data_IF_819513625549
#
_entry.id   IF_819513625549
#
_cell.length_a   1.000
_cell.length_b   1.000
_cell.length_c   1.000
_cell.angle_alpha   90.00
_cell.angle_beta   90.00
_cell.angle_gamma   90.00
#
_symmetry.space_group_name_H-M   'P 1'
#
loop_
_entity.id
_entity.type
_entity.pdbx_description
1 polymer ?
#
# COMPACT_ATOMS: atom_id res chain seq x y z
N UNK A 1 26.55 0.85 -22.24
CA UNK A 1 26.44 0.06 -21.34
C UNK A 1 25.05 -0.96 -21.48
N UNK A 2 24.63 -2.43 -21.63
CA UNK A 2 23.52 -2.82 -21.71
C UNK A 2 22.67 -2.93 -20.30
N UNK A 3 21.53 -2.30 -19.99
CA UNK A 3 20.94 -2.14 -18.63
C UNK A 3 21.14 -3.82 -17.70
N UNK A 4 21.33 -4.40 -16.62
CA UNK A 4 21.40 -5.15 -16.50
C UNK A 4 19.98 -5.87 -15.86
N UNK A 5 18.75 -5.30 -15.96
CA UNK A 5 17.55 -5.18 -15.55
C UNK A 5 16.40 -4.15 -16.18
N UNK A 6 15.50 -4.67 -16.59
CA UNK A 6 14.45 -3.63 -17.29
C UNK A 6 14.01 -2.85 -15.96
N UNK A 7 13.50 -1.69 -16.11
CA UNK A 7 12.94 -0.51 -15.18
C UNK A 7 11.54 -1.14 -14.48
N UNK A 8 11.44 -1.09 -13.07
CA UNK A 8 9.98 -1.35 -12.69
C UNK A 8 9.39 -0.53 -13.11
N UNK A 9 7.92 -1.19 -13.99
CA UNK A 9 6.85 -0.22 -14.33
C UNK A 9 6.11 0.48 -13.22
N UNK A 10 5.57 1.69 -13.50
CA UNK A 10 4.97 2.67 -12.76
C UNK A 10 3.35 1.61 -12.61
N UNK A 11 2.85 2.03 -11.24
CA UNK A 11 1.74 1.43 -10.80
C UNK A 11 0.64 1.66 -10.32
N UNK A 12 -0.60 1.82 -10.73
CA UNK A 12 -1.97 2.45 -10.33
C UNK A 12 -3.43 1.43 -10.12
N UNK A 13 -3.58 1.33 -9.13
CA UNK A 13 -5.05 0.70 -9.04
C UNK A 13 -6.12 1.96 -9.46
N UNK A 14 -7.52 1.49 -10.29
CA UNK A 14 -8.18 2.54 -11.00
C UNK A 14 -8.78 3.09 -9.66
N UNK A 15 -8.89 4.69 -9.55
CA UNK A 15 -9.45 5.25 -9.12
C UNK A 15 -10.94 5.19 -8.17
N UNK A 16 -11.71 4.38 -9.41
CA UNK A 16 -13.20 4.02 -9.10
C UNK A 16 -13.33 2.48 -8.73
N UNK A 17 -12.06 1.66 -8.77
CA UNK A 17 -11.76 0.00 -8.29
C UNK A 17 -12.85 0.15 -6.89
N UNK A 18 -13.44 -0.69 -6.28
CA UNK A 18 -14.29 -1.12 -5.53
C UNK A 18 -13.41 -0.99 -4.35
N UNK A 19 -11.83 -1.81 -3.89
CA UNK A 19 -10.66 -2.22 -3.23
C UNK A 19 -10.59 -0.72 -2.92
N UNK A 20 -10.51 0.34 -3.95
CA UNK A 20 -9.96 2.02 -3.52
C UNK A 20 -11.08 2.29 -2.61
N UNK A 21 -12.34 2.26 -2.81
CA UNK A 21 -13.30 3.18 -2.41
C UNK A 21 -13.43 2.49 -1.12
N UNK A 22 -13.44 1.36 -0.84
CA UNK A 22 -13.45 0.67 0.82
C UNK A 22 -12.35 0.82 1.40
N UNK A 23 -10.82 0.72 0.82
CA UNK A 23 -10.06 1.19 1.79
C UNK A 23 -9.67 2.45 2.09
N UNK A 24 -10.28 3.53 1.45
CA UNK A 24 -10.34 4.90 1.65
C UNK A 24 -11.39 5.42 2.79
N UNK A 25 -12.34 4.58 2.39
CA UNK A 25 -13.62 4.48 3.41
C UNK A 25 -13.46 4.49 4.99
N UNK A 26 -12.48 3.72 4.92
CA UNK A 26 -11.98 2.73 6.42
C UNK A 26 -10.77 3.53 6.92
N UNK A 27 -9.93 3.99 5.94
CA UNK A 27 -9.27 5.00 6.44
C UNK A 27 -9.53 6.81 6.75
N UNK A 28 -10.66 6.82 6.09
CA UNK A 28 -11.26 8.58 5.77
C UNK A 28 -10.00 9.40 5.60
N UNK A 29 -9.14 8.58 4.62
CA UNK A 29 -8.44 9.10 3.49
C UNK A 29 -8.42 8.59 2.38
N UNK A 30 -7.94 9.40 1.34
CA UNK A 30 -7.83 9.62 -0.24
C UNK A 30 -6.41 8.85 -0.14
N UNK A 31 -6.20 8.12 -1.18
CA UNK A 31 -5.47 7.46 -1.93
C UNK A 31 -4.32 8.06 -2.46
N UNK A 32 -3.04 8.30 -2.17
CA UNK A 32 -2.18 8.77 -3.36
C UNK A 32 -0.99 8.14 -4.08
N UNK A 33 -0.21 8.75 -4.97
CA UNK A 33 0.73 8.23 -5.81
C UNK A 33 2.25 8.64 -5.14
N UNK A 34 3.03 7.68 -4.97
CA UNK A 34 4.16 8.16 -4.50
C UNK A 34 5.21 7.71 -5.46
N UNK A 35 6.44 8.69 -5.61
CA UNK A 35 7.37 8.42 -6.86
C UNK A 35 8.48 7.09 -5.85
N UNK A 36 8.09 6.08 -5.19
CA UNK A 36 9.48 5.02 -5.50
C UNK A 36 8.43 3.98 -5.74
N UNK A 37 9.41 3.01 -6.10
CA UNK A 37 8.94 1.58 -6.79
C UNK A 37 8.49 0.64 -5.73
N UNK A 38 7.40 -0.26 -5.95
CA UNK A 38 6.54 -1.23 -5.13
C UNK A 38 6.83 -2.56 -5.80
N UNK A 39 6.59 -3.88 -5.20
CA UNK A 39 5.99 -4.52 -6.38
C UNK A 39 4.92 -5.27 -7.02
N UNK A 40 3.97 -3.80 -6.49
CA UNK A 40 2.44 -3.62 -7.26
C UNK A 40 2.50 -4.07 -8.80
N UNK A 41 2.77 -3.76 -9.53
CA UNK A 41 3.45 -3.56 -10.82
C UNK A 41 3.08 -4.84 -11.18
N UNK A 42 3.57 -5.58 -10.58
CA UNK A 42 3.89 -7.09 -10.64
C UNK A 42 2.55 -8.11 -10.60
N UNK A 43 2.63 -7.69 -8.73
CA UNK A 43 1.07 -8.04 -7.88
C UNK A 43 -0.15 -8.05 -9.14
N UNK A 44 -0.18 -6.76 -9.70
CA UNK A 44 -1.61 -6.77 -10.20
C UNK A 44 -2.04 -7.59 -11.55
N UNK A 45 -0.95 -8.43 -12.24
CA UNK A 45 -1.26 -9.51 -13.03
C UNK A 45 -1.78 -10.38 -12.43
N UNK A 46 -2.32 -10.59 -10.82
CA UNK A 46 -3.20 -11.44 -10.55
C UNK A 46 -4.06 -10.90 -9.94
N UNK A 47 -4.78 -9.89 -9.06
CA UNK A 47 -5.58 -8.96 -9.05
C UNK A 47 -5.67 -7.21 -8.16
N UNK A 48 -6.10 -6.73 -8.77
CA UNK A 48 -6.07 -5.24 -8.16
C UNK A 48 -5.46 -5.29 -6.70
N UNK A 49 -4.63 -4.36 -6.73
CA UNK A 49 -3.14 -4.13 -5.54
C UNK A 49 -3.73 -2.84 -5.27
N UNK A 50 -3.17 -2.41 -3.70
CA UNK A 50 -3.15 -1.56 -3.16
C UNK A 50 -1.61 -1.89 -1.96
N UNK A 51 -0.74 -0.60 -1.94
CA UNK A 51 0.34 -0.64 -1.15
C UNK A 51 -0.49 0.20 0.14
N UNK A 52 -0.48 -0.33 1.18
CA UNK A 52 -0.65 0.30 2.49
C UNK A 52 0.10 -0.33 3.67
N UNK A 53 0.53 0.67 4.19
CA UNK A 53 1.39 0.01 6.10
C UNK A 53 1.35 1.01 6.82
N UNK A 54 1.64 0.48 8.33
CA UNK A 54 2.26 1.29 9.14
C UNK A 54 3.73 1.99 9.42
N UNK A 55 3.60 3.42 9.97
CA UNK A 55 5.08 4.19 9.56
C UNK A 55 5.03 5.76 8.76
N UNK A 56 6.13 5.76 8.32
CA UNK A 56 6.18 6.84 7.40
C UNK A 56 7.39 6.30 6.82
N UNK A 57 7.37 7.18 5.37
CA UNK A 57 8.21 6.59 4.23
C UNK A 57 9.67 7.74 4.99
N UNK A 58 9.77 8.80 5.57
CA UNK A 58 10.74 9.71 5.60
C UNK A 58 11.22 8.86 6.81
N UNK A 59 11.12 7.80 7.76
CA UNK A 59 11.92 7.16 8.48
C UNK A 59 12.35 5.55 7.58
N UNK A 60 11.83 5.12 6.75
CA UNK A 60 12.49 3.97 5.88
C UNK A 60 13.84 4.51 5.49
N UNK A 61 14.86 3.09 5.41
CA UNK A 61 15.72 2.99 4.70
C UNK A 61 17.12 4.40 5.12
N UNK A 62 16.79 5.26 6.62
CA UNK A 62 17.69 6.05 7.91
C UNK A 62 18.31 5.21 8.71
N UNK A 63 19.78 5.72 8.67
CA UNK A 63 20.29 4.51 10.09
C UNK A 63 19.95 4.02 11.17
N UNK A 64 18.76 4.60 11.55
CA UNK A 64 17.71 4.83 12.87
C UNK A 64 16.69 4.61 12.52
N UNK A 65 16.63 3.77 11.16
CA UNK A 65 14.76 2.95 10.70
C UNK A 65 13.93 2.46 11.99
N UNK A 66 13.15 3.38 12.93
CA UNK A 66 12.27 2.62 13.48
C UNK A 66 10.62 2.63 13.06
N UNK A 67 9.87 1.91 13.39
CA UNK A 67 8.28 1.79 13.57
C UNK A 67 8.04 2.43 14.83
N UNK A 68 7.18 3.66 14.73
CA UNK A 68 6.47 4.04 16.09
C UNK A 68 5.03 3.67 16.61
N UNK A 69 5.40 3.12 17.87
CA UNK A 69 4.42 2.05 18.29
C UNK A 69 3.09 2.57 18.04
N UNK A 70 2.67 3.91 18.17
CA UNK A 70 1.58 4.88 17.60
C UNK A 70 0.66 4.08 16.23
N UNK A 71 1.69 3.69 14.98
CA UNK A 71 0.86 3.10 14.00
C UNK A 71 0.46 1.78 14.38
N UNK A 72 1.09 1.30 15.10
CA UNK A 72 0.85 -0.24 15.48
C UNK A 72 -0.60 -0.49 15.74
N UNK A 73 -1.15 -0.31 16.59
CA UNK A 73 -2.64 -0.57 16.70
C UNK A 73 -3.77 0.30 16.19
N UNK A 74 -3.86 1.15 15.24
CA UNK A 74 -4.72 1.81 14.20
C UNK A 74 -4.38 0.67 13.21
N UNK A 75 -3.03 0.54 12.34
CA UNK A 75 -3.03 -0.59 11.57
C UNK A 75 -3.55 -1.92 11.42
N UNK A 76 -3.23 -2.64 12.69
CA UNK A 76 -3.75 -3.84 12.99
C UNK A 76 -5.03 -4.05 12.75
N UNK A 77 -6.28 -2.80 13.76
CA UNK A 77 -7.34 -2.42 13.50
C UNK A 77 -8.11 -2.33 11.81
N UNK A 78 -7.12 -1.38 11.00
CA UNK A 78 -7.17 -1.31 9.53
C UNK A 78 -7.25 -2.93 9.13
N UNK A 79 -6.33 -3.51 9.03
CA UNK A 79 -6.19 -4.85 8.13
C UNK A 79 -7.26 -5.66 8.73
N UNK A 80 -7.64 -5.75 9.79
CA UNK A 80 -9.47 -6.81 10.67
C UNK A 80 -10.06 -6.24 9.57
N UNK A 81 -10.07 -4.80 9.88
CA UNK A 81 -11.76 -4.12 8.60
C UNK A 81 -11.67 -4.68 7.55
N UNK A 82 -10.57 -4.66 6.95
CA UNK A 82 -10.29 -5.08 5.28
C UNK A 82 -10.63 -6.65 5.13
N UNK A 83 -10.45 -7.21 5.76
CA UNK A 83 -10.05 -8.50 5.92
C UNK A 83 -11.63 -9.33 6.41
N UNK A 84 -12.35 -8.61 7.43
CA UNK A 84 -13.83 -8.53 7.68
C UNK A 84 -14.55 -8.22 6.46
N UNK A 85 -14.26 -7.36 5.80
CA UNK A 85 -14.95 -6.75 4.59
C UNK A 85 -15.38 -7.42 3.33
N UNK A 86 -14.14 -8.37 2.64
CA UNK A 86 -13.96 -9.04 1.84
C UNK A 86 -13.81 -10.50 2.01
N UNK A 87 -14.04 -10.95 3.70
CA UNK A 87 -13.18 -12.57 3.68
C UNK A 87 -14.39 -13.05 4.27
N UNK A 88 -15.31 -12.25 5.41
CA UNK A 88 -16.57 -12.56 5.88
C UNK A 88 -17.49 -12.54 6.14
N UNK A 89 -18.46 -12.29 4.60
CA UNK A 89 -19.11 -11.97 3.57
C UNK A 89 -19.71 -13.53 2.83
#
# INVERSE_FOLDING_TARGET
MAELHPPIPGYECPPDHQLVEVVEKLLGTKTDVVNYCTEAPFMQTLCPTLVLGPGSINQAHQPDEYLETRFIKPTRELITQVVHHFCWH
#
